data_IF_999623015182
#
_entry.id   IF_999623015182
#
_cell.length_a   1.000
_cell.length_b   1.000
_cell.length_c   1.000
_cell.angle_alpha   90.00
_cell.angle_beta   90.00
_cell.angle_gamma   90.00
#
_symmetry.space_group_name_H-M   'P 1'
#
loop_
_entity.id
_entity.type
_entity.pdbx_description
1 polymer ?
#
# COMPACT_ATOMS: atom_id res chain seq x y z
N UNK A 1 0.40 12.50 -19.70
CA UNK A 1 -0.54 11.13 -18.89
C UNK A 1 0.50 9.91 -18.43
N UNK A 2 0.45 9.57 -16.84
CA UNK A 2 1.13 8.66 -17.03
C UNK A 2 0.02 7.43 -17.00
N UNK A 3 0.93 6.56 -18.03
CA UNK A 3 0.38 5.30 -18.79
C UNK A 3 -0.01 4.10 -17.93
N UNK A 4 -0.18 3.03 -18.00
CA UNK A 4 -0.74 1.56 -17.34
C UNK A 4 0.74 1.30 -16.82
N UNK A 5 1.97 1.20 -17.30
CA UNK A 5 3.08 0.77 -17.44
C UNK A 5 3.47 1.43 -16.53
N UNK A 6 3.37 2.76 -16.38
CA UNK A 6 4.37 3.48 -15.45
C UNK A 6 3.36 3.23 -13.70
N UNK A 7 2.09 3.68 -13.73
CA UNK A 7 1.07 2.87 -12.87
C UNK A 7 1.79 1.30 -11.99
N UNK A 8 1.81 0.87 -13.44
CA UNK A 8 2.67 -0.68 -12.65
C UNK A 8 3.83 -1.12 -12.17
N UNK A 9 4.67 -0.31 -12.72
CA UNK A 9 5.81 0.15 -12.21
C UNK A 9 5.87 0.33 -10.89
N UNK A 10 5.26 1.63 -10.29
CA UNK A 10 4.74 2.45 -9.02
C UNK A 10 4.41 1.29 -8.18
N UNK A 11 3.18 0.16 -8.47
CA UNK A 11 2.63 -0.21 -7.63
C UNK A 11 3.86 -1.68 -7.46
N UNK A 12 4.36 -2.27 -8.18
CA UNK A 12 5.52 -3.47 -8.21
C UNK A 12 6.65 -2.51 -7.55
N UNK A 13 7.01 -1.63 -7.30
CA UNK A 13 7.61 -0.98 -6.50
C UNK A 13 7.61 -0.91 -4.62
N UNK A 14 6.44 -0.18 -4.95
CA UNK A 14 5.36 -0.26 -3.45
C UNK A 14 5.19 -1.48 -2.56
N UNK A 15 4.85 -2.50 -3.51
CA UNK A 15 4.67 -4.08 -2.87
C UNK A 15 5.99 -4.22 -2.51
N UNK A 16 7.16 -4.28 -3.60
CA UNK A 16 8.37 -4.79 -3.11
C UNK A 16 8.89 -4.36 -2.14
N UNK A 17 9.12 -3.01 -1.92
CA UNK A 17 9.55 -2.22 -0.77
C UNK A 17 8.60 -3.41 0.31
N UNK A 18 7.29 -2.71 0.55
CA UNK A 18 6.47 -3.75 1.82
C UNK A 18 7.01 -4.73 1.87
N UNK A 19 7.26 -6.24 0.50
CA UNK A 19 7.97 -7.17 1.21
C UNK A 19 8.83 -6.87 1.85
N UNK A 20 9.95 -6.48 1.55
CA UNK A 20 11.45 -6.50 2.10
C UNK A 20 11.24 -5.34 3.33
N UNK A 21 10.86 -4.40 3.89
CA UNK A 21 10.78 -3.84 4.83
C UNK A 21 9.70 -3.72 5.72
N UNK A 22 8.60 -4.41 5.18
CA UNK A 22 7.28 -4.60 6.13
C UNK A 22 7.00 -6.06 5.65
N UNK A 23 7.42 -7.23 6.12
CA UNK A 23 6.50 -8.64 5.59
C UNK A 23 5.62 -8.87 6.71
N UNK A 24 4.71 -8.22 7.02
CA UNK A 24 3.76 -7.97 8.27
C UNK A 24 2.51 -7.66 7.37
N UNK A 25 2.47 -6.41 6.65
CA UNK A 25 1.69 -6.02 5.51
C UNK A 25 1.69 -6.52 4.31
N UNK A 26 2.55 -7.50 3.56
CA UNK A 26 2.57 -8.79 2.68
C UNK A 26 1.27 -9.76 2.46
N UNK A 27 0.87 -10.06 4.08
CA UNK A 27 -0.07 -10.26 4.23
C UNK A 27 -1.61 -9.70 3.67
N UNK A 28 -1.88 -8.70 4.02
CA UNK A 28 -2.79 -7.12 3.18
C UNK A 28 -2.56 -7.33 1.77
N UNK A 29 -1.58 -7.67 1.22
CA UNK A 29 -1.35 -7.63 -0.36
C UNK A 29 -1.87 -8.68 -1.05
N UNK A 30 -1.51 -10.25 -0.15
CA UNK A 30 -2.60 -11.77 -0.57
C UNK A 30 -4.00 -11.70 -0.31
N UNK A 31 -4.20 -11.15 0.19
CA UNK A 31 -5.68 -10.57 0.82
C UNK A 31 -6.70 -9.69 -0.20
N UNK A 32 -5.68 -9.17 -1.13
CA UNK A 32 -6.10 -8.03 -2.40
C UNK A 32 -5.56 -8.64 -3.11
N UNK A 33 -6.36 -9.66 -4.16
CA UNK A 33 -6.27 -9.78 -5.69
C UNK A 33 -6.42 -8.52 -6.86
N UNK A 34 -5.43 -8.26 -7.08
CA UNK A 34 -5.24 -7.06 -8.41
C UNK A 34 -6.11 -7.58 -9.14
N UNK A 35 -7.47 -6.85 -9.36
CA UNK A 35 -8.51 -7.44 -10.11
C UNK A 35 -8.27 -6.54 -11.61
N UNK A 36 -7.44 -7.63 -11.79
CA UNK A 36 -6.93 -6.71 -13.52
C UNK A 36 -8.07 -7.01 -14.22
N UNK A 37 -8.69 -6.13 -14.72
CA UNK A 37 -9.58 -5.66 -15.58
C UNK A 37 -9.39 -6.13 -16.96
N UNK A 38 -10.38 -7.05 -16.82
CA UNK A 38 -10.18 -8.39 -18.16
C UNK A 38 -10.42 -7.07 -19.59
N UNK A 39 -11.64 -6.55 -19.12
CA UNK A 39 -11.95 -5.05 -20.13
C UNK A 39 -10.95 -5.02 -21.05
N UNK A 40 -11.61 -5.22 -21.91
CA UNK A 40 -10.39 -4.15 -23.10
C UNK A 40 -10.12 -2.60 -23.67
N UNK A 41 -10.38 -2.11 -22.22
CA UNK A 41 -11.22 -0.64 -22.21
C UNK A 41 -9.69 0.48 -21.63
N UNK A 42 -8.84 0.59 -22.33
CA UNK A 42 -7.16 1.05 -21.34
C UNK A 42 -7.67 2.16 -20.69
N UNK A 43 -8.48 2.89 -20.72
CA UNK A 43 -8.92 4.05 -19.53
C UNK A 43 -9.40 3.85 -18.35
N UNK A 44 -10.30 2.15 -18.81
CA UNK A 44 -10.50 1.67 -17.16
C UNK A 44 -9.59 1.21 -16.70
N UNK A 45 -8.67 0.54 -17.03
CA UNK A 45 -7.61 -0.13 -16.66
C UNK A 45 -6.53 0.97 -15.65
N UNK A 46 -6.32 2.12 -16.42
CA UNK A 46 -5.55 3.26 -15.80
C UNK A 46 -5.96 3.82 -14.86
N UNK A 47 -7.54 4.15 -14.54
CA UNK A 47 -8.10 4.10 -13.47
C UNK A 47 -8.29 3.18 -12.35
N UNK A 48 -8.20 1.87 -12.95
CA UNK A 48 -8.25 0.86 -11.75
C UNK A 48 -6.77 0.61 -11.35
N UNK A 49 -6.04 0.69 -12.21
CA UNK A 49 -4.60 0.84 -11.22
C UNK A 49 -4.31 2.00 -10.61
N UNK A 50 -4.59 3.52 -10.84
CA UNK A 50 -4.48 4.06 -10.26
C UNK A 50 -5.13 4.39 -8.53
N UNK A 51 -6.29 3.45 -8.82
CA UNK A 51 -7.36 3.35 -7.62
C UNK A 51 -6.85 1.99 -6.36
N UNK A 52 -6.07 1.36 -7.27
CA UNK A 52 -5.00 0.03 -6.72
C UNK A 52 -3.73 1.15 -6.39
N UNK A 53 -3.12 1.84 -6.58
CA UNK A 53 -1.88 2.33 -6.26
C UNK A 53 -2.37 2.66 -4.68
N UNK A 54 -3.48 4.06 -4.94
CA UNK A 54 -3.79 4.57 -4.35
C UNK A 54 -4.52 4.24 -2.88
N UNK A 55 -4.75 2.84 -2.88
CA UNK A 55 -5.26 2.13 -1.86
C UNK A 55 -3.93 1.38 -1.11
N UNK A 56 -2.83 0.52 -1.41
CA UNK A 56 -2.02 0.61 -1.54
C UNK A 56 -0.88 1.02 -0.45
N UNK A 57 -1.08 2.87 -0.82
CA UNK A 57 -0.36 3.94 -0.31
C UNK A 57 -1.33 4.14 0.98
N UNK A 58 -2.30 4.25 1.03
CA UNK A 58 -2.97 4.22 2.08
C UNK A 58 -3.41 3.22 3.27
N UNK A 59 -2.74 1.90 2.56
CA UNK A 59 -2.75 1.29 3.23
C UNK A 59 -1.50 1.23 4.13
N UNK A 60 -0.62 1.69 3.70
CA UNK A 60 0.75 1.69 3.97
C UNK A 60 1.11 2.85 4.79
N UNK A 61 0.49 3.91 4.41
CA UNK A 61 0.32 5.29 5.46
C UNK A 61 -0.60 4.69 6.62
N UNK A 62 -1.67 3.98 7.05
CA UNK A 62 -2.08 3.86 7.50
C UNK A 62 -1.63 3.53 8.65
N UNK A 63 -0.68 1.62 8.24
CA UNK A 63 0.25 1.14 9.12
C UNK A 63 1.39 1.86 9.47
N UNK A 64 1.87 3.12 8.67
CA UNK A 64 3.18 3.25 9.43
C UNK A 64 2.14 4.63 10.07
N UNK A 65 1.09 4.69 10.59
CA UNK A 65 0.45 5.92 11.23
C UNK A 65 0.35 5.26 12.45
N UNK A 66 -0.36 3.93 12.68
CA UNK A 66 -0.47 3.38 13.32
C UNK A 66 0.52 2.82 14.01
N UNK A 67 1.61 2.33 13.80
CA UNK A 67 3.23 1.86 14.34
C UNK A 67 3.45 3.04 14.61
N UNK A 68 3.79 4.46 13.92
CA UNK A 68 3.95 5.39 14.79
C UNK A 68 3.37 5.95 16.24
N UNK A 69 2.13 6.17 15.73
CA UNK A 69 1.33 6.23 17.07
C UNK A 69 1.49 5.35 18.38
N UNK A 70 1.84 3.75 18.06
CA UNK A 70 1.98 2.43 18.85
C UNK A 70 3.48 3.04 19.46
N UNK A 71 4.30 3.34 19.11
CA UNK A 71 5.67 3.84 19.28
C UNK A 71 5.82 5.13 20.48
N UNK A 72 4.73 6.10 19.94
CA UNK A 72 4.52 7.20 20.61
C UNK A 72 4.07 6.87 21.86
N UNK A 73 2.50 6.10 21.83
CA UNK A 73 1.90 5.36 23.21
C UNK A 73 2.87 4.43 23.70
N UNK A 74 3.81 3.69 23.43
CA UNK A 74 4.46 2.72 24.54
C UNK A 74 5.94 3.99 25.29
N UNK A 75 6.24 5.11 24.50
CA UNK A 75 7.12 6.31 25.27
C UNK A 75 6.09 6.65 26.23
N UNK A 76 4.62 6.86 26.31
CA UNK A 76 4.10 7.55 27.29
C UNK A 76 3.41 6.57 28.32
N UNK A 77 4.08 5.74 28.47
CA UNK A 77 3.54 4.17 29.51
C UNK A 77 4.36 4.55 30.31
N UNK A 78 5.85 4.72 30.09
CA UNK A 78 6.81 4.42 31.64
C UNK A 78 7.40 5.77 32.08
N UNK A 79 6.11 7.04 32.45
CA UNK A 79 6.15 7.62 33.35
C UNK A 79 6.51 7.47 35.02
N UNK A 80 7.73 7.02 35.66
CA UNK A 80 7.89 7.14 36.86
C UNK A 80 7.14 7.35 38.21
N UNK A 81 6.20 6.68 38.58
CA UNK A 81 6.22 6.74 40.05
C UNK A 81 5.95 5.49 41.16
#
# INVERSE_FOLDING_TARGET
>A
METEEEINAKIMKVTMVIQENYPELSKYLNEMPITIPIDSNPEINVKNLQKYYDTLVALFRNYVAEHQLNYINQRTGTGHL
#
